data_IF_403195303082
#
_entry.id   IF_403195303082
#
_cell.length_a   1.000
_cell.length_b   1.000
_cell.length_c   1.000
_cell.angle_alpha   90.00
_cell.angle_beta   90.00
_cell.angle_gamma   90.00
#
_symmetry.space_group_name_H-M   'P 1'
#
loop_
_entity.id
_entity.type
_entity.pdbx_description
1 polymer ?
#
# COMPACT_ATOMS: atom_id res chain seq x y z
N UNK A 1 26.89 -0.93 -20.40
CA UNK A 1 26.18 -0.29 -19.24
C UNK A 1 25.70 -1.36 -18.60
N UNK A 2 26.49 -1.62 -17.50
CA UNK A 2 25.80 -2.80 -16.47
C UNK A 2 24.93 -2.37 -15.46
N UNK A 3 23.79 -3.55 -16.08
CA UNK A 3 22.52 -3.71 -15.73
C UNK A 3 22.92 -4.56 -14.07
N UNK A 4 22.84 -3.95 -13.45
CA UNK A 4 22.59 -4.41 -11.78
C UNK A 4 20.98 -4.98 -11.47
N UNK A 5 21.67 -6.54 -11.75
CA UNK A 5 20.38 -7.53 -11.34
C UNK A 5 19.85 -7.20 -10.14
N UNK A 6 18.55 -7.07 -9.44
CA UNK A 6 18.18 -6.64 -8.28
C UNK A 6 17.83 -8.27 -7.98
N UNK A 7 17.71 -8.18 -6.30
CA UNK A 7 17.58 -9.48 -6.49
C UNK A 7 15.68 -9.71 -5.82
N UNK A 8 14.82 -9.04 -6.43
CA UNK A 8 13.90 -9.50 -6.58
C UNK A 8 13.26 -9.90 -8.29
N UNK A 9 14.64 -9.46 -8.91
CA UNK A 9 14.34 -10.39 -10.44
C UNK A 9 14.34 -11.85 -10.14
N UNK A 10 14.92 -12.47 -9.13
CA UNK A 10 14.82 -13.80 -8.78
C UNK A 10 13.61 -14.28 -8.45
N UNK A 11 12.49 -13.69 -7.82
CA UNK A 11 10.83 -13.62 -7.71
C UNK A 11 10.48 -13.25 -8.70
N UNK A 12 10.76 -12.86 -9.83
CA UNK A 12 9.93 -12.47 -10.98
C UNK A 12 9.33 -10.72 -10.78
N UNK A 13 9.88 -10.26 -10.05
CA UNK A 13 9.83 -8.84 -9.53
C UNK A 13 11.38 -8.27 -10.43
N UNK A 14 10.66 -7.32 -11.96
CA UNK A 14 11.78 -6.82 -12.34
C UNK A 14 11.79 -5.31 -11.75
N UNK A 15 12.60 -4.76 -12.42
CA UNK A 15 12.72 -3.11 -12.00
C UNK A 15 11.20 -2.39 -11.87
N UNK A 16 10.31 -2.48 -13.35
CA UNK A 16 9.77 -1.54 -13.62
C UNK A 16 8.23 -2.11 -12.45
N UNK A 17 7.79 -3.49 -12.22
CA UNK A 17 7.05 -4.39 -11.19
C UNK A 17 7.34 -3.32 -10.19
N UNK A 18 8.88 -3.33 -9.92
CA UNK A 18 9.22 -2.97 -8.36
C UNK A 18 8.69 -1.51 -8.08
N UNK A 19 9.04 -0.50 -9.37
CA UNK A 19 9.05 1.07 -9.36
C UNK A 19 6.98 1.46 -8.96
N UNK A 20 6.43 0.54 -9.93
CA UNK A 20 5.10 0.90 -10.02
C UNK A 20 4.51 0.47 -8.06
N UNK A 21 5.29 -1.22 -8.12
CA UNK A 21 4.73 -1.40 -6.56
C UNK A 21 4.87 -0.43 -5.33
N UNK A 22 6.15 0.36 -5.68
CA UNK A 22 7.06 0.99 -4.79
C UNK A 22 5.97 2.51 -5.27
N UNK A 23 5.57 2.88 -5.71
CA UNK A 23 4.90 4.34 -6.17
C UNK A 23 3.39 3.81 -5.74
N UNK A 24 2.59 2.42 -5.42
CA UNK A 24 1.90 2.22 -5.12
C UNK A 24 1.46 2.36 -3.42
N UNK A 25 2.73 1.73 -2.63
CA UNK A 25 2.72 1.92 -1.59
C UNK A 25 2.93 2.96 -1.27
N UNK A 26 3.83 4.14 -1.83
CA UNK A 26 3.73 5.47 -1.13
C UNK A 26 2.49 6.42 -1.12
N UNK A 27 1.42 5.98 -1.78
CA UNK A 27 0.06 6.36 -1.92
C UNK A 27 -0.24 5.93 -0.56
N UNK A 28 0.42 4.96 0.10
CA UNK A 28 -1.06 4.29 1.53
C UNK A 28 -1.60 5.44 2.25
N UNK A 29 -0.48 6.07 2.91
CA UNK A 29 -1.06 7.47 3.72
C UNK A 29 -1.88 8.37 2.81
N UNK A 30 -1.90 9.01 1.88
CA UNK A 30 -2.89 9.78 1.07
C UNK A 30 -4.29 8.52 1.10
N UNK A 31 -4.00 7.74 0.44
CA UNK A 31 -5.34 7.05 0.71
C UNK A 31 -5.71 6.13 1.74
N UNK A 32 -5.09 6.24 3.25
CA UNK A 32 -6.03 6.19 4.74
C UNK A 32 -6.59 7.49 5.17
N UNK A 33 -5.96 8.72 4.43
CA UNK A 33 -6.62 10.35 4.68
C UNK A 33 -8.12 10.62 3.80
N UNK A 34 -7.39 10.14 3.06
CA UNK A 34 -9.14 10.22 1.73
C UNK A 34 -9.98 9.20 2.07
N UNK A 35 -9.82 7.69 2.84
CA UNK A 35 -11.24 7.03 3.18
C UNK A 35 -11.18 7.61 4.42
N UNK A 36 -10.52 8.02 5.23
CA UNK A 36 -11.39 9.30 6.54
C UNK A 36 -12.24 9.92 6.12
N UNK A 37 -11.34 11.00 5.67
CA UNK A 37 -12.57 11.41 4.50
C UNK A 37 -13.58 11.78 4.52
N UNK A 38 -13.74 10.40 3.60
CA UNK A 38 -14.96 9.62 3.12
C UNK A 38 -16.00 9.44 3.93
N UNK A 39 -15.38 8.40 5.00
CA UNK A 39 -15.84 8.04 6.27
C UNK A 39 -16.41 8.96 7.27
N UNK A 40 -15.26 10.03 7.50
CA UNK A 40 -15.97 11.05 8.56
C UNK A 40 -16.69 12.29 8.00
N UNK A 41 -17.14 12.75 7.00
CA UNK A 41 -17.53 13.60 5.99
C UNK A 41 -19.56 12.94 6.45
N UNK A 42 -19.63 12.36 7.47
CA UNK A 42 -21.25 11.69 7.68
C UNK A 42 -21.59 13.12 8.74
N UNK A 43 -20.20 13.68 9.33
CA UNK A 43 -20.82 14.75 10.66
C UNK A 43 -20.82 16.21 10.33
N UNK A 44 -20.09 16.53 9.03
CA UNK A 44 -19.92 18.06 8.96
C UNK A 44 -21.48 18.64 7.82
N UNK A 45 -22.78 18.29 8.66
CA UNK A 45 -23.60 18.67 8.62
C UNK A 45 -24.17 20.09 9.62
N UNK A 46 -22.43 20.98 9.48
CA UNK A 46 -22.91 21.94 9.84
C UNK A 46 -22.57 23.22 9.03
N UNK A 47 -23.07 23.32 7.29
CA UNK A 47 -22.19 24.72 6.50
C UNK A 47 -22.39 24.88 5.39
N UNK A 48 -23.67 25.48 5.02
CA UNK A 48 -24.14 25.51 3.82
C UNK A 48 -23.51 25.50 2.55
N UNK A 49 -25.09 25.12 1.49
CA UNK A 49 -24.98 24.65 0.29
C UNK A 49 -25.07 23.96 -0.07
N UNK A 50 -26.18 23.57 -0.81
CA UNK A 50 -26.62 22.21 -1.51
C UNK A 50 -26.04 22.41 -3.26
N UNK A 51 -25.06 21.36 -3.27
CA UNK A 51 -24.39 21.74 -4.87
C UNK A 51 -25.54 20.89 -5.83
N UNK A 52 -26.04 22.20 -6.91
CA UNK A 52 -27.27 21.68 -6.94
C UNK A 52 -25.95 21.26 -8.62
N UNK A 53 -26.35 20.26 -8.70
CA UNK A 53 -25.27 19.81 -9.66
C UNK A 53 -26.14 18.61 -10.38
N UNK A 54 -26.51 18.73 -12.08
CA UNK A 54 -27.79 18.21 -12.35
C UNK A 54 -26.54 17.03 -13.34
N UNK A 55 -26.24 16.24 -13.26
CA UNK A 55 -25.15 15.13 -13.54
C UNK A 55 -26.13 13.86 -13.19
N UNK A 56 -26.78 13.04 -13.79
CA UNK A 56 -27.03 11.82 -13.83
C UNK A 56 -25.50 10.49 -13.04
N UNK A 57 -26.45 10.82 -12.19
CA UNK A 57 -24.85 9.84 -11.40
C UNK A 57 -24.71 9.92 -9.96
N UNK A 58 -25.32 9.49 -9.10
CA UNK A 58 -25.49 9.29 -7.34
C UNK A 58 -24.34 9.61 -7.15
N UNK A 59 -24.04 10.83 -6.30
CA UNK A 59 -22.52 11.42 -5.84
C UNK A 59 -22.48 10.28 -4.46
N UNK A 60 -23.35 9.86 -3.94
CA UNK A 60 -23.51 9.00 -3.23
C UNK A 60 -22.98 7.39 -3.62
N UNK A 61 -23.15 6.89 -4.82
CA UNK A 61 -22.69 5.85 -4.98
C UNK A 61 -21.41 5.92 -5.02
N UNK A 62 -20.84 6.75 -6.31
CA UNK A 62 -19.54 7.61 -6.54
C UNK A 62 -18.51 7.14 -5.58
N UNK A 63 -19.01 7.97 -4.15
CA UNK A 63 -18.20 8.03 -2.91
C UNK A 63 -18.14 6.52 -2.73
N UNK A 64 -19.26 5.60 -2.51
CA UNK A 64 -19.16 4.35 -1.66
C UNK A 64 -18.32 3.45 -2.96
N UNK A 65 -17.95 4.02 -4.00
CA UNK A 65 -16.68 3.06 -4.76
C UNK A 65 -15.67 3.55 -4.79
N UNK A 66 -15.30 4.28 -4.31
CA UNK A 66 -14.35 5.02 -4.00
C UNK A 66 -13.78 4.56 -2.77
N UNK A 67 -14.26 4.58 -2.07
CA UNK A 67 -14.11 4.13 -0.42
C UNK A 67 -14.06 2.49 -0.54
N UNK A 68 -14.47 1.86 -0.83
CA UNK A 68 -14.38 0.43 -1.57
C UNK A 68 -13.06 0.05 -2.22
N UNK A 69 -12.69 1.28 -3.06
CA UNK A 69 -11.07 1.00 -3.81
C UNK A 69 -10.14 1.72 -2.98
N UNK A 70 -10.21 2.86 -2.12
CA UNK A 70 -9.33 3.08 -1.44
C UNK A 70 -8.78 2.04 -0.35
N UNK A 71 -10.41 1.42 0.12
CA UNK A 71 -10.15 0.18 1.42
C UNK A 71 -9.19 -0.67 0.74
N UNK A 72 -9.97 -1.24 -0.13
CA UNK A 72 -9.18 -2.63 -1.00
C UNK A 72 -7.59 -2.53 -1.03
N UNK A 73 -7.36 -0.88 -1.89
CA UNK A 73 -5.66 -1.32 -1.82
C UNK A 73 -4.99 -1.29 -0.86
N UNK A 74 -5.35 -0.63 0.17
CA UNK A 74 -5.08 -0.24 1.79
C UNK A 74 -4.80 -1.78 2.57
N UNK A 75 -5.83 -3.05 2.24
CA UNK A 75 -6.04 -3.64 3.00
C UNK A 75 -4.75 -4.82 2.49
N UNK A 76 -4.60 -4.62 0.85
CA UNK A 76 -4.01 -5.59 0.22
C UNK A 76 -2.78 -4.91 0.60
N UNK A 77 -1.73 -3.87 0.82
CA UNK A 77 -0.56 -3.51 1.54
C UNK A 77 -0.40 -4.24 3.09
N UNK A 78 -1.44 -4.22 3.73
CA UNK A 78 -1.82 -4.35 4.98
C UNK A 78 -1.42 -6.06 4.96
N UNK A 79 -2.25 -6.85 4.39
CA UNK A 79 -2.36 -8.21 4.21
C UNK A 79 -0.95 -8.94 4.02
N UNK A 80 -0.38 -8.08 3.00
CA UNK A 80 1.46 -8.17 2.41
C UNK A 80 2.03 -7.90 3.59
N UNK A 81 2.12 -6.73 4.38
CA UNK A 81 3.29 -6.90 5.03
C UNK A 81 2.69 -8.11 6.18
N UNK A 82 1.49 -8.77 6.34
CA UNK A 82 1.27 -9.42 7.45
C UNK A 82 1.70 -10.82 7.34
N UNK A 83 1.38 -11.28 5.52
CA UNK A 83 2.21 -12.21 5.68
C UNK A 83 3.67 -12.55 5.04
N UNK A 84 3.97 -11.40 5.14
CA UNK A 84 5.78 -11.22 4.67
C UNK A 84 6.85 -11.29 5.89
N UNK A 85 5.84 -10.38 7.05
CA UNK A 85 6.76 -9.94 8.08
C UNK A 85 5.99 -10.43 9.49
N UNK A 86 7.22 -10.90 10.45
CA UNK A 86 6.88 -10.97 11.87
C UNK A 86 6.05 -9.71 12.51
N UNK A 87 5.15 -10.28 13.37
CA UNK A 87 3.84 -8.99 14.04
C UNK A 87 5.28 -8.12 14.93
N UNK A 88 6.17 -8.33 15.01
CA UNK A 88 7.28 -7.11 15.80
C UNK A 88 7.80 -6.37 14.70
N UNK A 89 7.64 -6.85 13.54
CA UNK A 89 8.46 -5.86 12.36
C UNK A 89 7.23 -5.13 11.68
N UNK A 90 6.07 -5.34 11.49
CA UNK A 90 5.07 -5.01 10.62
C UNK A 90 5.14 -3.50 10.38
N UNK A 91 4.81 -2.63 11.66
CA UNK A 91 4.42 -1.72 11.91
C UNK A 91 6.06 -0.80 11.09
N UNK A 92 7.26 -1.15 11.37
CA UNK A 92 8.46 -0.62 10.70
C UNK A 92 8.39 -0.95 9.28
N UNK A 93 8.09 -2.06 8.55
CA UNK A 93 7.61 -2.39 7.05
C UNK A 93 6.63 -1.26 7.03
N UNK A 94 5.83 -1.07 7.27
CA UNK A 94 5.09 0.28 6.50
C UNK A 94 5.54 1.60 6.79
N UNK A 95 6.38 1.79 7.67
CA UNK A 95 6.85 3.11 7.78
C UNK A 95 8.02 3.07 7.16
N UNK A 96 8.51 1.79 6.44
CA UNK A 96 9.96 2.04 5.39
C UNK A 96 9.17 2.43 3.87
N UNK A 97 8.20 1.27 3.72
CA UNK A 97 7.75 0.92 2.43
C UNK A 97 6.69 2.33 1.90
N UNK A 98 5.89 2.52 2.95
CA UNK A 98 4.99 4.01 2.26
C UNK A 98 5.38 5.35 2.76
N UNK A 99 6.42 5.66 3.92
CA UNK A 99 6.79 7.05 4.28
C UNK A 99 8.28 7.12 4.06
N UNK A 100 8.71 6.07 3.30
CA UNK A 100 10.68 5.86 3.13
C UNK A 100 11.44 6.19 4.19
N UNK A 101 11.17 5.82 5.34
CA UNK A 101 11.79 6.01 6.67
C UNK A 101 13.19 4.92 6.48
N UNK A 102 14.01 5.69 6.91
CA UNK A 102 15.58 4.64 6.39
C UNK A 102 15.52 3.79 8.21
N UNK A 103 15.71 3.20 8.09
CA UNK A 103 16.01 1.42 8.51
C UNK A 103 16.86 1.96 10.01
N UNK A 104 17.63 2.97 9.85
CA UNK A 104 18.08 3.66 11.53
C UNK A 104 17.63 4.12 12.38
N UNK A 105 15.96 4.61 11.57
CA UNK A 105 15.14 5.62 11.97
C UNK A 105 14.07 4.55 12.44
N UNK A 106 13.82 3.54 11.98
CA UNK A 106 12.88 2.92 12.72
C UNK A 106 13.26 1.76 13.82
N UNK A 107 11.83 2.14 14.91
CA UNK A 107 12.36 1.20 16.23
C UNK A 107 12.18 -0.45 15.44
N UNK A 108 13.41 -1.56 15.28
CA UNK A 108 13.01 -2.36 14.62
C UNK A 108 14.34 -3.20 15.97
N UNK A 109 13.78 -4.47 16.00
CA UNK A 109 14.48 -5.91 16.40
C UNK A 109 15.50 -6.42 16.20
N UNK A 110 15.11 -6.36 14.82
CA UNK A 110 15.94 -7.40 13.41
C UNK A 110 17.41 -6.42 13.18
N UNK A 111 18.16 -7.30 12.95
CA UNK A 111 19.21 -6.80 12.17
C UNK A 111 19.14 -6.51 10.78
N UNK A 112 19.66 -5.34 10.21
CA UNK A 112 19.39 -4.76 8.76
C UNK A 112 19.21 -5.54 8.10
N UNK A 113 19.86 -6.85 8.01
CA UNK A 113 20.33 -8.20 6.70
C UNK A 113 18.69 -8.82 6.90
N UNK A 114 18.17 -8.58 8.02
CA UNK A 114 16.70 -9.56 8.22
C UNK A 114 15.66 -8.89 7.76
N UNK A 115 15.89 -7.57 8.42
CA UNK A 115 14.68 -6.39 7.51
C UNK A 115 14.87 -6.58 5.74
N UNK A 116 16.03 -6.08 5.30
CA UNK A 116 15.69 -6.25 4.08
C UNK A 116 15.24 -7.49 3.31
N UNK A 117 15.84 -8.75 4.09
CA UNK A 117 15.27 -9.83 3.49
C UNK A 117 13.55 -9.86 3.02
N UNK A 118 12.98 -9.35 4.69
CA UNK A 118 11.54 -9.59 4.83
C UNK A 118 10.76 -8.21 4.21
N UNK A 119 11.79 -7.50 4.05
CA UNK A 119 10.92 -6.41 2.38
C UNK A 119 11.04 -7.02 0.99
N UNK A 120 11.93 -7.59 0.91
CA UNK A 120 11.68 -7.97 -0.34
C UNK A 120 10.69 -9.48 -0.69
N UNK A 121 10.39 -10.08 0.77
CA UNK A 121 9.24 -11.06 0.48
C UNK A 121 7.91 -10.02 0.84
N UNK A 122 7.95 -9.35 1.49
CA UNK A 122 7.12 -8.26 1.35
C UNK A 122 6.65 -7.69 -0.42
N UNK A 123 7.73 -7.52 -0.81
CA UNK A 123 7.39 -7.03 -2.44
C UNK A 123 6.88 -8.05 -3.53
N UNK A 124 7.69 -9.09 -2.95
CA UNK A 124 6.84 -10.43 -3.69
C UNK A 124 5.43 -10.90 -3.13
N UNK A 125 5.06 -10.49 -2.12
CA UNK A 125 3.63 -10.82 -1.77
C UNK A 125 2.84 -9.57 -2.10
N UNK A 126 3.37 -8.78 -2.25
CA UNK A 126 2.47 -7.71 -3.24
C UNK A 126 2.12 -7.76 -4.53
N UNK A 127 3.33 -7.94 -4.79
CA UNK A 127 2.73 -8.36 -6.56
C UNK A 127 1.77 -9.49 -6.58
N UNK A 128 2.05 -10.60 -5.72
CA UNK A 128 0.91 -11.63 -5.88
C UNK A 128 -0.34 -11.54 -5.70
N UNK A 129 -0.63 -10.87 -4.21
CA UNK A 129 -2.20 -9.91 -4.01
C UNK A 129 -2.72 -8.77 -4.48
N UNK A 130 -1.70 -8.72 -5.70
CA UNK A 130 -2.14 -7.34 -6.67
C UNK A 130 -2.04 -8.19 -8.04
N UNK A 131 -2.33 -9.70 -8.49
CA UNK A 131 -2.06 -10.15 -9.30
C UNK A 131 -1.93 -10.16 -10.17
N UNK A 132 -0.45 -9.25 -9.91
CA UNK A 132 0.70 -8.97 -11.21
C UNK A 132 1.72 -10.23 -11.18
N UNK A 133 1.62 -10.90 -10.23
CA UNK A 133 2.53 -12.57 -10.48
C UNK A 133 1.55 -13.39 -9.65
N UNK A 134 1.91 -14.79 -10.43
CA UNK A 134 1.57 -15.87 -9.60
C UNK A 134 2.10 -16.26 -8.49
N UNK A 135 1.42 -17.12 -7.24
CA UNK A 135 2.23 -17.69 -6.28
C UNK A 135 2.83 -18.84 -6.91
N UNK A 136 3.93 -18.69 -6.75
CA UNK A 136 4.99 -19.57 -6.98
C UNK A 136 4.86 -21.15 -5.44
N UNK A 137 3.19 -21.67 -5.65
CA UNK A 137 3.31 -22.50 -4.28
C UNK A 137 3.85 -23.51 -4.31
N UNK A 138 5.10 -23.90 -3.38
CA UNK A 138 5.78 -24.63 -3.08
C UNK A 138 6.29 -25.20 -1.52
#
# INVERSE_FOLDING_TARGET
MRTWKLKLDNYGVDRDLYDELRAFCRQYGSKREQLRAIRGGFNDLGGTGQPRGNGVGDPTARRALRAGQLAADIAVIERSVEEACEPGVRRAMLLNVAFGMRYEDLPMPLSRAKFFRERRAFFYRLAVNLGKLESVDG
#
